data_IF_121994196661
#
_entry.id   IF_121994196661
#
_cell.length_a   1.000
_cell.length_b   1.000
_cell.length_c   1.000
_cell.angle_alpha   90.00
_cell.angle_beta   90.00
_cell.angle_gamma   90.00
#
_symmetry.space_group_name_H-M   'P 1'
#
loop_
_entity.id
_entity.type
_entity.pdbx_description
1 polymer ?
#
# COMPACT_ATOMS: atom_id res chain seq x y z
N UNK A 1 -12.47 10.97 9.15
CA UNK A 1 -10.65 10.95 8.86
C UNK A 1 -10.11 10.72 7.97
N UNK A 2 -9.54 11.49 7.56
CA UNK A 2 -8.37 11.25 6.13
C UNK A 2 -7.44 10.71 6.66
N UNK A 3 -6.69 9.52 5.37
CA UNK A 3 -6.31 8.62 4.87
C UNK A 3 -5.15 9.03 4.42
N UNK A 4 -3.81 9.04 4.81
CA UNK A 4 -3.01 9.38 4.13
C UNK A 4 -2.32 8.23 2.90
N UNK A 5 -1.81 8.45 1.95
CA UNK A 5 -1.62 7.61 1.08
C UNK A 5 -0.32 7.94 0.52
N UNK A 6 0.78 6.83 0.33
CA UNK A 6 2.27 6.94 -0.42
C UNK A 6 2.00 5.98 -1.48
N UNK A 7 2.48 6.28 -2.63
CA UNK A 7 3.21 5.84 -3.47
C UNK A 7 4.39 5.57 -3.84
N UNK A 8 5.30 4.28 -3.92
CA UNK A 8 6.24 3.77 -4.08
C UNK A 8 6.72 3.20 -4.97
N UNK A 9 6.78 3.94 -6.00
CA UNK A 9 6.91 2.79 -7.86
C UNK A 9 7.68 4.17 -8.58
N UNK A 10 8.67 3.71 -9.46
CA UNK A 10 9.59 3.74 -10.99
C UNK A 10 8.90 3.91 -11.90
N UNK A 11 7.17 3.32 -12.05
CA UNK A 11 6.32 2.91 -13.37
C UNK A 11 5.64 3.90 -13.13
N UNK A 12 5.54 4.92 -14.39
CA UNK A 12 4.21 6.13 -14.36
C UNK A 12 3.17 5.49 -14.23
N UNK A 13 3.25 4.48 -15.50
CA UNK A 13 1.64 4.64 -15.54
C UNK A 13 0.91 3.77 -14.06
N UNK A 14 1.65 3.00 -13.48
CA UNK A 14 1.20 2.76 -11.96
C UNK A 14 1.14 3.71 -11.17
N UNK A 15 2.29 4.58 -11.03
CA UNK A 15 2.10 5.61 -10.05
C UNK A 15 1.03 6.74 -11.04
N UNK A 16 0.14 7.05 -11.84
CA UNK A 16 -1.15 7.70 -12.53
C UNK A 16 -1.92 7.14 -11.97
N UNK A 17 -1.92 5.62 -12.25
CA UNK A 17 -2.93 4.56 -12.06
C UNK A 17 -3.34 4.57 -10.38
N UNK A 18 -2.65 4.54 -9.49
CA UNK A 18 -2.92 4.65 -8.23
C UNK A 18 -3.61 5.66 -7.34
N UNK A 19 -2.87 6.71 -8.18
CA UNK A 19 -2.92 8.59 -8.35
C UNK A 19 -4.72 9.06 -8.42
N UNK A 20 -5.17 7.85 -9.54
CA UNK A 20 -6.27 8.65 -9.96
C UNK A 20 -7.36 7.79 -8.81
N UNK A 21 -6.67 7.01 -8.61
CA UNK A 21 -7.55 6.01 -7.57
C UNK A 21 -7.91 6.42 -6.41
N UNK A 22 -6.58 7.62 -6.04
CA UNK A 22 -6.65 8.13 -4.51
C UNK A 22 -7.48 9.47 -4.59
N UNK A 23 -7.66 9.49 -5.41
CA UNK A 23 -8.07 11.20 -6.05
C UNK A 23 -9.80 10.99 -6.13
N UNK A 24 -9.84 9.77 -6.69
CA UNK A 24 -11.37 9.68 -6.44
C UNK A 24 -12.31 8.33 -5.39
N UNK A 25 -11.32 8.29 -4.50
CA UNK A 25 -11.67 7.55 -3.58
C UNK A 25 -11.71 8.76 -2.19
N UNK A 26 -13.11 8.55 -1.87
CA UNK A 26 -13.35 9.73 -1.03
C UNK A 26 -12.81 9.25 0.23
N UNK A 27 -12.20 10.35 1.19
CA UNK A 27 -11.31 10.26 2.40
C UNK A 27 -9.82 9.93 1.76
N UNK A 28 -9.51 9.14 0.97
CA UNK A 28 -7.74 9.12 0.73
C UNK A 28 -7.06 10.28 0.13
N UNK A 29 -5.80 10.47 0.58
CA UNK A 29 -5.11 11.92 0.19
C UNK A 29 -3.99 11.54 -0.17
N UNK A 30 -3.42 11.66 -1.48
CA UNK A 30 -2.30 11.19 -1.40
C UNK A 30 -1.34 12.24 -1.10
N UNK A 31 -0.15 12.08 0.05
CA UNK A 31 1.27 12.49 0.12
C UNK A 31 1.70 13.17 -0.52
N UNK A 32 2.44 14.66 -0.69
CA UNK A 32 3.02 15.21 -1.85
C UNK A 32 4.90 14.84 -1.28
N UNK A 33 5.39 14.53 -2.39
CA UNK A 33 6.85 14.08 -2.04
C UNK A 33 7.83 14.85 -1.52
N UNK A 34 7.64 15.73 -1.03
CA UNK A 34 8.59 16.97 -0.51
C UNK A 34 7.73 17.09 1.06
N UNK A 35 6.77 16.28 1.99
CA UNK A 35 6.31 16.21 3.23
C UNK A 35 7.74 15.03 4.43
N UNK A 36 8.49 15.84 4.50
CA UNK A 36 9.26 15.39 5.31
C UNK A 36 8.34 14.71 6.55
N UNK A 37 8.21 13.63 7.27
CA UNK A 37 8.14 12.98 8.44
C UNK A 37 6.60 13.64 9.22
N UNK A 38 5.57 13.14 8.56
CA UNK A 38 4.03 13.16 9.93
C UNK A 38 3.84 11.98 9.95
N UNK A 39 3.60 11.27 11.57
CA UNK A 39 3.33 10.22 11.91
C UNK A 39 1.77 9.41 11.36
N UNK A 40 1.46 9.60 9.58
CA UNK A 40 0.49 8.84 9.74
C UNK A 40 0.19 8.51 8.09
N UNK A 41 1.20 8.07 7.55
CA UNK A 41 1.05 7.20 7.18
C UNK A 41 0.16 6.05 6.58
N UNK A 42 -0.91 5.87 6.57
CA UNK A 42 -1.73 4.90 7.06
C UNK A 42 -2.08 3.63 5.30
N UNK A 43 -1.70 4.01 4.47
CA UNK A 43 -1.54 3.50 3.45
C UNK A 43 -0.39 3.70 2.34
N UNK A 44 0.13 2.39 2.20
CA UNK A 44 1.31 2.34 1.12
C UNK A 44 1.15 1.46 0.13
N UNK A 45 0.99 1.78 -1.07
CA UNK A 45 1.29 1.16 -2.43
C UNK A 45 2.86 0.89 -2.47
N UNK A 46 3.51 -0.29 -3.20
CA UNK A 46 4.53 -0.43 -3.22
C UNK A 46 4.92 -1.19 -4.11
N UNK A 47 5.65 -0.94 -5.25
CA UNK A 47 5.86 -1.60 -6.76
C UNK A 47 7.30 -1.94 -5.93
N UNK A 48 7.42 -3.42 -5.67
CA UNK A 48 8.62 -4.36 -5.57
C UNK A 48 9.19 -4.07 -6.73
N UNK A 49 9.04 -4.35 -7.87
CA UNK A 49 9.62 -4.83 -8.59
C UNK A 49 10.66 -3.81 -9.94
N UNK A 50 9.61 -1.88 -9.07
CA UNK A 50 10.80 -1.05 -9.45
C UNK A 50 11.27 -0.62 -8.81
N UNK A 51 10.84 -0.34 -7.03
CA UNK A 51 11.68 0.23 -6.36
C UNK A 51 11.88 -0.53 -5.03
N UNK A 52 13.21 -0.73 -4.64
CA UNK A 52 13.70 -1.04 -2.99
C UNK A 52 13.41 -0.23 -2.43
N UNK A 53 12.86 -0.76 -1.14
CA UNK A 53 12.82 0.05 0.05
C UNK A 53 13.67 -1.14 1.36
N UNK A 54 14.59 -0.16 2.40
CA UNK A 54 14.59 -1.17 3.53
C UNK A 54 13.83 -2.05 4.25
N UNK A 55 14.46 -3.25 4.80
CA UNK A 55 13.51 -3.91 5.25
C UNK A 55 13.48 -3.23 7.10
N UNK A 56 13.92 -2.58 7.31
CA UNK A 56 13.76 -1.43 8.25
C UNK A 56 12.46 -0.52 8.73
N UNK A 57 12.72 0.46 7.17
CA UNK A 57 11.95 1.31 7.08
C UNK A 57 10.16 0.39 6.67
N UNK A 58 10.14 -0.76 6.62
CA UNK A 58 9.32 -1.78 6.04
C UNK A 58 8.69 -2.03 7.47
N UNK A 59 9.27 -2.24 8.47
CA UNK A 59 9.06 -2.84 10.13
C UNK A 59 8.71 -1.38 10.58
N UNK A 60 9.15 -0.29 10.86
CA UNK A 60 8.62 0.65 11.11
C UNK A 60 7.39 1.47 10.70
N UNK A 61 7.41 1.17 9.31
CA UNK A 61 5.74 1.61 9.36
C UNK A 61 4.74 0.59 9.39
N UNK A 62 4.79 -0.76 9.04
CA UNK A 62 3.98 -1.97 9.70
C UNK A 62 3.75 -1.24 11.28
N UNK A 63 4.49 -1.20 11.99
CA UNK A 63 4.60 -1.26 13.42
C UNK A 63 3.94 0.03 13.99
N UNK A 64 3.53 1.06 13.21
CA UNK A 64 2.82 2.30 13.21
C UNK A 64 1.40 2.02 13.11
N UNK A 65 1.10 0.77 12.85
CA UNK A 65 -0.18 0.11 12.32
C UNK A 65 -0.73 0.62 10.66
N UNK A 66 0.35 0.78 9.35
CA UNK A 66 0.41 1.45 8.30
C UNK A 66 -0.05 0.19 7.57
N UNK A 67 -0.97 -0.01 6.33
CA UNK A 67 -1.22 -0.82 5.60
C UNK A 67 -0.29 -0.73 5.11
N UNK A 68 0.55 -1.68 4.19
CA UNK A 68 1.52 -2.10 3.16
C UNK A 68 0.92 -2.91 1.79
N UNK A 69 0.05 -2.28 0.81
CA UNK A 69 0.07 -2.74 -0.72
C UNK A 69 0.78 -3.36 -1.38
N UNK A 70 1.35 -4.23 -1.21
CA UNK A 70 2.74 -4.88 -2.11
C UNK A 70 2.43 -5.32 -3.56
N UNK A 71 3.17 -4.64 -4.79
CA UNK A 71 2.37 -4.72 -6.24
C UNK A 71 3.87 -5.41 -6.98
N UNK A 72 3.49 -6.37 -7.53
CA UNK A 72 4.48 -7.09 -7.97
C UNK A 72 3.76 -7.76 -9.56
N UNK A 73 4.51 -8.21 -10.18
CA UNK A 73 3.86 -8.73 -11.47
C UNK A 73 5.21 -10.77 -11.33
N UNK A 74 6.42 -10.20 -10.14
CA UNK A 74 7.15 -11.04 -11.00
C UNK A 74 7.49 -12.01 -9.40
N UNK A 75 6.62 -11.62 -8.15
CA UNK A 75 6.65 -12.21 -7.18
C UNK A 75 5.14 -12.73 -6.92
N UNK A 76 5.17 -14.41 -6.46
CA UNK A 76 3.72 -15.38 -5.61
C UNK A 76 3.21 -13.87 -4.39
N UNK A 77 2.05 -14.08 -3.80
CA UNK A 77 1.81 -14.27 -3.29
C UNK A 77 2.34 -14.51 -1.95
N UNK A 78 3.18 -15.70 -1.66
CA UNK A 78 3.64 -16.85 -0.69
C UNK A 78 4.76 -15.94 -1.01
N UNK A 79 5.80 -15.44 -1.96
CA UNK A 79 7.02 -15.14 -1.69
C UNK A 79 6.78 -13.66 -0.78
N UNK A 80 6.06 -12.76 -1.53
CA UNK A 80 5.81 -12.04 -0.48
C UNK A 80 5.32 -12.12 0.84
N UNK A 81 4.84 -12.76 1.63
CA UNK A 81 4.12 -13.03 2.45
C UNK A 81 5.87 -13.08 3.67
N UNK A 82 6.37 -14.20 2.76
CA UNK A 82 7.69 -14.74 3.66
C UNK A 82 8.77 -13.66 3.75
N UNK A 83 8.51 -11.99 3.29
CA UNK A 83 8.98 -10.79 3.12
C UNK A 83 8.62 -10.74 4.49
N UNK A 84 8.04 -11.00 5.23
CA UNK A 84 6.87 -10.18 6.63
C UNK A 84 7.18 -10.89 7.84
N UNK A 85 7.21 -10.39 8.75
CA UNK A 85 7.35 -11.16 9.72
C UNK A 85 5.56 -11.79 10.18
N UNK A 86 5.45 -12.70 11.16
CA UNK A 86 3.69 -13.25 11.27
C UNK A 86 2.98 -12.07 11.46
N UNK A 87 3.75 -11.04 12.55
CA UNK A 87 2.80 -10.15 13.34
C UNK A 87 2.30 -9.02 12.56
N UNK A 88 3.31 -8.68 11.42
CA UNK A 88 3.29 -7.76 10.25
C UNK A 88 1.62 -8.16 8.87
N UNK A 89 1.66 -10.01 8.80
CA UNK A 89 0.69 -9.88 7.87
C UNK A 89 -0.28 -9.43 7.92
N UNK A 90 -1.64 -9.12 9.21
CA UNK A 90 -2.73 -8.26 8.76
C UNK A 90 -2.70 -6.96 8.03
N UNK A 91 -1.12 -6.67 8.65
CA UNK A 91 -1.27 -5.29 7.46
C UNK A 91 -0.47 -5.28 6.32
N UNK A 92 -0.59 -6.29 5.78
CA UNK A 92 -0.19 -6.58 4.37
C UNK A 92 -0.90 -7.23 3.24
N UNK A 93 -1.12 -6.41 2.61
CA UNK A 93 -1.94 -6.79 1.31
C UNK A 93 -0.67 -6.88 -0.11
N UNK A 94 -1.03 -7.73 -1.05
CA UNK A 94 -0.73 -8.09 -2.25
C UNK A 94 -1.55 -8.26 -3.58
N UNK A 95 -0.87 -7.11 -4.61
CA UNK A 95 -1.87 -7.00 -5.88
C UNK A 95 -0.94 -6.69 -6.30
N UNK A 96 -1.73 -7.93 -8.01
CA UNK A 96 -0.98 -8.26 -8.91
C UNK A 96 -0.84 -6.65 -10.10
N UNK A 97 -0.12 -6.55 -10.73
CA UNK A 97 0.36 -5.13 -11.69
C UNK A 97 -0.77 -5.78 -12.64
N UNK A 98 -0.87 -6.92 -13.51
CA UNK A 98 -1.21 -6.70 -14.84
C UNK A 98 -2.97 -7.49 -14.46
N UNK A 99 -3.43 -6.58 -14.44
CA UNK A 99 -5.08 -6.07 -14.15
C UNK A 99 -5.56 -4.96 -14.85
N UNK A 100 -6.89 -5.06 -15.25
CA UNK A 100 -7.38 -4.43 -16.00
C UNK A 100 -8.15 -3.20 -14.88
N UNK A 101 -8.12 -2.03 -15.42
CA UNK A 101 -8.40 -0.90 -14.04
C UNK A 101 -9.60 -1.10 -13.41
N UNK A 102 -10.91 -1.96 -14.11
CA UNK A 102 -11.85 -1.99 -13.34
C UNK A 102 -11.66 -3.27 -12.15
N UNK A 103 -11.07 -4.08 -12.62
CA UNK A 103 -10.29 -4.98 -11.80
C UNK A 103 -9.58 -4.95 -10.81
N UNK A 104 -8.60 -3.93 -10.82
CA UNK A 104 -8.11 -3.27 -9.96
C UNK A 104 -9.20 -2.70 -9.00
N UNK A 105 -10.09 -1.96 -9.57
CA UNK A 105 -10.64 -1.14 -8.28
C UNK A 105 -11.20 -2.05 -7.24
N UNK A 106 -11.85 -3.32 -7.86
CA UNK A 106 -12.21 -4.57 -7.41
C UNK A 106 -11.13 -5.01 -6.24
N UNK A 107 -10.15 -5.38 -6.81
CA UNK A 107 -9.48 -5.90 -5.78
C UNK A 107 -8.48 -5.31 -4.97
N UNK A 108 -8.27 -3.62 -5.18
CA UNK A 108 -7.33 -2.80 -4.28
C UNK A 108 -8.33 -2.43 -3.34
N UNK A 109 -9.80 -2.28 -3.42
CA UNK A 109 -10.91 -2.11 -2.43
C UNK A 109 -11.04 -3.48 -1.94
N UNK A 110 -11.28 -4.59 -2.44
CA UNK A 110 -11.45 -5.63 -1.04
C UNK A 110 -10.09 -6.06 -0.13
N UNK A 111 -9.05 -5.87 -0.76
CA UNK A 111 -7.87 -5.75 0.03
C UNK A 111 -7.80 -4.36 1.38
N UNK A 112 -8.27 -3.30 0.75
CA UNK A 112 -8.75 -2.36 1.94
C UNK A 112 -9.28 -2.49 3.04
N UNK A 113 -10.80 -3.33 2.61
CA UNK A 113 -12.05 -3.44 3.29
C UNK A 113 -10.91 -5.31 3.92
N UNK A 114 -10.47 -6.02 3.78
CA UNK A 114 -9.70 -7.46 4.23
C UNK A 114 -9.36 -6.56 5.38
N UNK A 115 -8.20 -5.40 5.49
CA UNK A 115 -7.59 -4.89 6.29
C UNK A 115 -8.05 -3.64 7.23
N UNK A 116 -8.93 -3.06 6.95
CA UNK A 116 -9.58 -1.89 7.53
C UNK A 116 -9.57 -2.36 9.17
N UNK A 117 -9.95 -3.40 9.18
CA UNK A 117 -9.47 -3.81 11.08
C UNK A 117 -8.46 -3.34 12.02
N UNK A 118 -6.58 -3.43 10.81
CA UNK A 118 -5.57 -2.99 11.36
C UNK A 118 -5.68 -1.52 11.14
N UNK A 119 -6.61 -0.72 10.14
CA UNK A 119 -6.56 0.74 10.56
C UNK A 119 -7.45 1.52 10.93
N UNK A 120 -8.41 0.70 11.76
CA UNK A 120 -9.57 1.09 12.45
C UNK A 120 -9.17 1.00 14.27
N UNK A 121 -8.24 -0.10 14.15
CA UNK A 121 -7.85 -0.22 16.09
C UNK A 121 -7.24 0.49 16.77
N UNK A 122 -6.49 1.78 15.76
CA UNK A 122 -5.53 2.96 16.08
C UNK A 122 -6.63 4.22 16.72
N UNK A 123 -7.43 3.85 16.95
CA UNK A 123 -8.51 5.01 17.38
C UNK A 123 -8.91 4.68 18.65
#
# INVERSE_FOLDING_TARGET
MWVNCKIISSNPLLYTKFKEFIIQTPFLVLLHENTENGADQQIIFWDVDTRNIESSYVKEIVGFGSIIIVISSLLSKDVITKLFEKEHLPCVGTLTKHIIYSQFVDEISRIMDAKAEAIFRVN
#
